data_IF_966166069608
#
_entry.id   IF_966166069608
#
_cell.length_a   1.000
_cell.length_b   1.000
_cell.length_c   1.000
_cell.angle_alpha   90.00
_cell.angle_beta   90.00
_cell.angle_gamma   90.00
#
_symmetry.space_group_name_H-M   'P 1'
#
loop_
_entity.id
_entity.type
_entity.pdbx_description
1 polymer ?
#
# COMPACT_ATOMS: atom_id res chain seq x y z
N UNK A 1 3.16 -3.64 -12.28
CA UNK A 1 1.72 -4.50 -11.90
C UNK A 1 0.91 -4.60 -13.16
N UNK A 2 0.79 -3.25 -13.93
CA UNK A 2 -0.12 -3.32 -15.33
C UNK A 2 -0.25 -4.36 -15.99
N UNK A 3 1.40 -4.76 -16.17
CA UNK A 3 1.49 -6.14 -17.22
C UNK A 3 1.17 -7.01 -16.90
N UNK A 4 1.43 -7.32 -15.34
CA UNK A 4 0.93 -8.41 -14.67
C UNK A 4 -0.44 -9.07 -14.37
N UNK A 5 -1.38 -7.73 -14.64
CA UNK A 5 -2.79 -7.81 -14.88
C UNK A 5 -3.18 -8.40 -15.97
N UNK A 6 -2.61 -8.20 -16.93
CA UNK A 6 -2.35 -8.58 -18.50
C UNK A 6 -2.34 -9.76 -18.41
N UNK A 7 -0.73 -10.35 -18.26
CA UNK A 7 -0.79 -11.55 -17.75
C UNK A 7 -1.44 -12.66 -17.12
N UNK A 8 -2.10 -12.37 -16.61
CA UNK A 8 -3.00 -13.16 -15.35
C UNK A 8 -4.51 -12.98 -16.11
N UNK A 9 -5.44 -11.83 -17.42
CA UNK A 9 -6.16 -11.48 -18.00
C UNK A 9 -6.47 -10.73 -17.87
N UNK A 10 -7.71 -10.43 -18.68
CA UNK A 10 -8.51 -8.87 -19.54
C UNK A 10 -9.38 -8.79 -18.73
N UNK A 11 -9.89 -9.58 -17.31
CA UNK A 11 -10.79 -9.02 -16.45
C UNK A 11 -10.32 -8.19 -15.64
N UNK A 12 -11.37 -7.38 -15.20
CA UNK A 12 -11.69 -6.25 -14.80
C UNK A 12 -10.95 -6.10 -13.02
N UNK A 13 -11.62 -6.99 -12.32
CA UNK A 13 -10.96 -7.85 -11.05
C UNK A 13 -9.26 -7.83 -10.83
N UNK A 14 -8.50 -8.35 -12.25
CA UNK A 14 -7.48 -8.30 -12.04
C UNK A 14 -6.63 -6.70 -11.88
N UNK A 15 -7.73 -5.98 -12.64
CA UNK A 15 -6.67 -5.01 -13.16
C UNK A 15 -6.86 -4.13 -11.44
N UNK A 16 -8.05 -4.36 -11.17
CA UNK A 16 -8.56 -3.85 -9.73
C UNK A 16 -7.79 -3.82 -8.65
N UNK A 17 -7.12 -5.32 -8.35
CA UNK A 17 -6.07 -5.41 -7.20
C UNK A 17 -4.56 -4.99 -7.84
N UNK A 18 -4.36 -5.45 -8.86
CA UNK A 18 -2.64 -5.20 -9.59
C UNK A 18 -2.82 -3.51 -9.59
N UNK A 19 -3.51 -3.17 -9.74
CA UNK A 19 -3.18 -1.41 -9.70
C UNK A 19 -3.08 -0.34 -8.26
N UNK A 20 -3.65 -1.37 -7.67
CA UNK A 20 -3.28 -0.88 -5.91
C UNK A 20 -2.08 -1.53 -5.61
N UNK A 21 -1.36 -2.59 -6.30
CA UNK A 21 0.19 -3.49 -5.67
C UNK A 21 0.83 -1.81 -5.91
N UNK A 22 1.48 -1.29 -6.77
CA UNK A 22 2.41 -0.33 -7.08
C UNK A 22 2.19 0.83 -6.13
N UNK A 23 1.13 0.88 -5.20
CA UNK A 23 0.49 2.37 -4.41
C UNK A 23 1.07 2.05 -3.26
N UNK A 24 0.49 0.42 -2.75
CA UNK A 24 0.98 -0.01 -1.46
C UNK A 24 2.71 -0.56 -1.23
N UNK A 25 3.06 -0.88 -2.34
CA UNK A 25 4.91 -0.63 -2.49
C UNK A 25 5.44 0.16 -1.95
N UNK A 26 5.10 1.44 -2.89
CA UNK A 26 5.64 2.96 -2.63
C UNK A 26 5.00 3.38 -1.31
N UNK A 27 3.97 3.08 -0.24
CA UNK A 27 3.99 3.71 1.02
C UNK A 27 4.88 2.39 2.06
N UNK A 28 4.67 1.17 1.80
CA UNK A 28 5.91 0.40 2.33
C UNK A 28 7.19 0.83 2.46
N UNK A 29 7.55 1.28 1.37
CA UNK A 29 9.33 2.16 1.09
C UNK A 29 8.91 3.68 2.06
N UNK A 30 7.77 4.01 2.00
CA UNK A 30 7.76 5.28 2.59
C UNK A 30 7.71 4.77 4.67
N UNK A 31 6.83 4.31 4.46
CA UNK A 31 7.28 3.14 5.86
C UNK A 31 8.56 2.92 6.77
N UNK A 32 8.79 2.01 5.93
CA UNK A 32 10.55 1.64 5.88
C UNK A 32 11.38 2.91 5.56
N UNK A 33 11.66 3.75 5.51
CA UNK A 33 11.94 5.16 5.69
C UNK A 33 11.81 5.57 7.35
N UNK A 34 10.62 6.01 7.41
CA UNK A 34 10.36 6.41 9.15
C UNK A 34 10.93 5.30 10.19
N UNK A 35 11.02 4.50 9.97
CA UNK A 35 10.77 3.23 10.80
C UNK A 35 12.30 2.11 10.07
N UNK A 36 12.91 3.02 10.59
CA UNK A 36 14.56 2.44 10.54
C UNK A 36 15.24 1.10 11.14
N UNK A 37 16.00 -0.05 10.10
CA UNK A 37 16.26 -0.64 11.15
C UNK A 37 17.34 -0.65 12.03
N UNK A 38 17.21 -1.55 13.33
CA UNK A 38 18.26 -1.31 14.38
C UNK A 38 19.55 -1.72 14.11
N UNK A 39 20.60 -0.70 13.88
CA UNK A 39 22.15 -1.07 13.52
C UNK A 39 22.79 -2.41 14.00
N UNK A 40 22.63 -2.52 15.54
CA UNK A 40 23.68 -3.86 15.80
C UNK A 40 22.30 -5.04 15.61
N UNK A 41 21.13 -5.06 15.78
CA UNK A 41 20.96 -6.40 15.02
C UNK A 41 19.87 -6.79 13.75
N UNK A 42 20.25 -5.58 12.99
CA UNK A 42 19.45 -5.50 11.55
C UNK A 42 17.99 -5.71 11.43
N UNK A 43 17.33 -5.67 12.88
CA UNK A 43 16.17 -6.36 13.17
C UNK A 43 15.30 -4.84 13.09
N UNK A 44 13.79 -4.30 12.77
CA UNK A 44 13.07 -3.66 13.30
C UNK A 44 12.17 -3.94 14.27
N UNK A 45 11.81 -2.32 15.10
CA UNK A 45 11.07 -3.08 16.45
C UNK A 45 9.99 -4.43 15.82
N UNK A 46 9.93 -5.26 17.06
CA UNK A 46 9.05 -6.24 17.02
C UNK A 46 7.42 -6.08 17.28
N UNK A 47 7.19 -4.86 17.56
CA UNK A 47 5.94 -4.48 17.77
C UNK A 47 5.76 -4.15 16.25
N UNK A 48 6.50 -3.64 15.72
CA UNK A 48 6.30 -2.76 14.01
C UNK A 48 5.79 -4.12 13.18
N UNK A 49 7.25 -5.22 13.56
CA UNK A 49 7.46 -6.23 12.42
C UNK A 49 5.48 -7.21 12.67
N UNK A 50 5.33 -7.24 13.49
CA UNK A 50 3.76 -8.22 13.94
C UNK A 50 3.08 -7.42 13.43
N UNK A 51 3.00 -6.07 13.55
CA UNK A 51 2.14 -5.06 12.92
C UNK A 51 1.80 -5.29 11.20
N UNK A 52 2.74 -5.03 11.07
CA UNK A 52 3.07 -4.75 9.72
C UNK A 52 2.96 -5.94 8.86
N UNK A 53 2.98 -6.79 9.60
CA UNK A 53 2.56 -8.67 8.43
C UNK A 53 1.88 -8.62 8.84
N UNK A 54 1.38 -9.03 9.77
CA UNK A 54 0.14 -9.54 10.10
C UNK A 54 -0.92 -8.85 9.67
N UNK A 55 -1.42 -7.09 9.62
CA UNK A 55 -2.54 -6.01 9.07
C UNK A 55 -2.01 -5.69 7.46
N UNK A 56 -0.95 -4.86 7.03
CA UNK A 56 -0.89 -4.38 6.14
C UNK A 56 -0.54 -5.32 5.08
N UNK A 57 0.32 -6.51 5.51
CA UNK A 57 1.40 -7.65 4.12
C UNK A 57 0.15 -8.99 4.14
N UNK A 58 0.03 -9.61 5.22
CA UNK A 58 -1.06 -10.65 5.11
C UNK A 58 -2.63 -10.18 4.80
N UNK A 59 -3.37 -8.96 5.88
CA UNK A 59 -4.55 -8.86 5.05
C UNK A 59 -4.82 -7.57 4.10
N UNK A 60 -3.83 -7.31 3.95
CA UNK A 60 -3.65 -6.22 2.26
C UNK A 60 -3.63 -7.45 1.26
N UNK A 61 -2.85 -7.76 1.25
CA UNK A 61 -3.17 -9.31 -0.03
C UNK A 61 -4.26 -9.97 0.31
N UNK A 62 -4.99 -10.48 1.33
CA UNK A 62 -6.03 -11.18 1.06
C UNK A 62 -7.26 -10.52 0.66
N UNK A 63 -7.06 -8.82 0.87
CA UNK A 63 -8.10 -8.14 0.06
C UNK A 63 -7.67 -8.06 -1.32
N UNK A 64 -6.67 -7.93 -1.78
CA UNK A 64 -6.42 -7.65 -2.97
C UNK A 64 -6.22 -9.41 -3.96
N UNK A 65 -6.39 -10.18 -3.06
CA UNK A 65 -6.63 -11.57 -3.66
C UNK A 65 -8.13 -11.94 -4.33
N UNK A 66 -8.79 -10.89 -3.61
CA UNK A 66 -10.37 -11.43 -3.91
C UNK A 66 -11.00 -10.68 -5.04
N UNK A 67 -9.95 -9.57 -5.97
CA UNK A 67 -9.83 -9.43 -7.53
C UNK A 67 -10.07 -10.68 -7.97
N UNK A 68 -8.96 -11.38 -8.17
CA UNK A 68 -8.41 -12.94 -8.65
C UNK A 68 -9.66 -13.83 -8.83
N UNK A 69 -10.34 -13.91 -7.46
CA UNK A 69 -11.36 -14.77 -7.12
C UNK A 69 -12.34 -14.51 -8.02
N UNK A 70 -12.55 -13.18 -7.73
CA UNK A 70 -13.91 -12.39 -8.61
C UNK A 70 -14.24 -12.43 -9.64
N UNK A 71 -13.29 -12.11 -10.19
CA UNK A 71 -12.64 -11.45 -11.51
C UNK A 71 -13.81 -10.60 -12.50
N UNK A 72 -14.93 -10.08 -11.92
CA UNK A 72 -15.82 -9.53 -12.27
C UNK A 72 -15.18 -8.10 -11.46
N UNK A 73 -15.74 -6.59 -11.98
CA UNK A 73 -15.85 -5.80 -11.45
C UNK A 73 -16.82 -5.22 -10.07
N UNK A 74 -17.87 -5.37 -10.28
CA UNK A 74 -19.38 -5.20 -9.20
C UNK A 74 -18.69 -6.06 -8.05
N UNK A 75 -18.77 -7.58 -8.44
CA UNK A 75 -18.39 -8.57 -7.39
C UNK A 75 -17.49 -7.81 -6.04
N UNK A 76 -16.50 -7.96 -6.78
CA UNK A 76 -15.12 -7.24 -6.02
C UNK A 76 -15.18 -5.93 -5.48
N UNK A 77 -15.48 -4.62 -6.39
CA UNK A 77 -16.16 -3.49 -5.36
C UNK A 77 -17.51 -3.96 -4.50
N UNK A 78 -18.06 -4.56 -4.53
CA UNK A 78 -19.09 -4.86 -3.50
C UNK A 78 -18.25 -5.27 -2.15
N UNK A 79 -17.66 -6.45 -2.79
CA UNK A 79 -16.62 -6.88 -1.23
C UNK A 79 -15.85 -5.93 -0.62
N UNK A 80 -15.07 -5.21 -2.07
CA UNK A 80 -14.12 -4.14 -0.96
C UNK A 80 -15.02 -3.14 -0.35
N UNK A 81 -16.49 -2.81 -0.90
CA UNK A 81 -16.86 -2.03 0.13
C UNK A 81 -17.82 -2.39 1.15
N UNK A 82 -18.26 -3.57 1.36
CA UNK A 82 -18.23 -4.23 2.96
C UNK A 82 -16.72 -3.92 3.54
N UNK A 83 -15.80 -4.03 3.50
CA UNK A 83 -14.87 -3.70 3.66
C UNK A 83 -13.97 -2.69 3.77
N UNK A 84 -14.73 -1.43 3.59
CA UNK A 84 -14.60 0.24 4.17
C UNK A 84 -13.57 0.49 3.00
N UNK A 85 -12.99 -0.70 1.91
CA UNK A 85 -11.93 0.05 1.13
C UNK A 85 -10.64 0.07 2.12
N UNK A 86 -10.71 -0.42 3.49
CA UNK A 86 -9.87 0.24 4.55
C UNK A 86 -8.46 0.29 3.97
N UNK A 87 -7.91 -0.89 2.87
CA UNK A 87 -6.32 -0.87 2.60
C UNK A 87 -5.82 0.62 1.77
N UNK A 88 -6.96 1.01 1.26
CA UNK A 88 -6.75 2.19 0.27
C UNK A 88 -6.73 3.47 1.58
N UNK A 89 -8.01 3.35 2.37
CA UNK A 89 -7.68 4.23 3.38
C UNK A 89 -6.80 4.27 4.26
N UNK A 90 -5.89 3.52 4.39
CA UNK A 90 -5.04 3.84 5.36
C UNK A 90 -3.94 4.07 4.52
N UNK A 91 -3.60 3.42 3.40
CA UNK A 91 -2.32 3.75 2.51
C UNK A 91 -2.30 5.09 1.44
N UNK A 92 -3.35 5.67 1.61
CA UNK A 92 -3.87 6.67 0.82
C UNK A 92 -3.20 8.05 1.98
N UNK A 93 -3.64 8.03 3.02
CA UNK A 93 -3.16 8.82 4.11
C UNK A 93 -1.36 8.98 3.97
N UNK A 94 -1.26 8.08 4.35
CA UNK A 94 -0.18 7.81 4.59
C UNK A 94 0.96 8.52 3.52
N UNK A 95 0.59 8.13 2.17
CA UNK A 95 1.18 8.80 0.86
C UNK A 95 1.26 10.35 0.99
N UNK A 96 -0.12 10.73 1.30
CA UNK A 96 -0.36 12.36 1.12
C UNK A 96 0.25 13.09 2.33
N UNK A 97 0.53 11.75 3.52
CA UNK A 97 1.14 12.77 4.82
C UNK A 97 2.82 13.08 4.57
N UNK A 98 3.58 11.52 3.76
CA UNK A 98 4.74 11.96 3.49
C UNK A 98 4.94 12.84 2.20
N UNK A 99 4.26 13.03 1.61
CA UNK A 99 4.07 14.31 0.27
C UNK A 99 3.98 15.20 0.67
N UNK A 100 3.34 15.87 1.20
CA UNK A 100 3.20 17.07 1.98
C UNK A 100 4.26 17.68 2.99
N UNK A 101 4.82 16.39 3.74
CA UNK A 101 5.91 16.88 4.31
C UNK A 101 7.03 17.13 4.02
N UNK A 102 7.61 16.44 2.73
CA UNK A 102 8.86 16.34 1.38
C UNK A 102 8.33 17.62 0.77
N UNK A 103 7.51 17.71 0.64
CA UNK A 103 6.80 19.34 -0.44
C UNK A 103 7.26 20.59 0.78
N UNK A 104 6.49 20.55 1.71
CA UNK A 104 7.04 21.55 3.46
C UNK A 104 8.18 21.47 3.30
N UNK A 105 9.47 20.37 3.55
CA UNK A 105 10.54 20.48 3.73
C UNK A 105 10.86 21.49 2.78
N UNK A 106 11.30 20.96 1.46
CA UNK A 106 11.98 21.42 -0.08
C UNK A 106 11.63 22.96 0.24
N UNK A 107 10.54 23.43 0.41
CA UNK A 107 9.65 24.82 0.06
C UNK A 107 10.66 25.58 1.63
N UNK A 108 10.84 24.84 2.49
CA UNK A 108 11.82 25.71 4.05
C UNK A 108 12.99 26.03 3.30
N UNK A 109 13.72 25.13 2.59
CA UNK A 109 14.92 24.49 2.51
C UNK A 109 15.51 25.51 1.55
N UNK A 110 14.58 26.07 0.45
CA UNK A 110 14.76 26.89 -0.19
C UNK A 110 14.35 28.53 0.08
N UNK A 111 13.82 28.65 1.12
CA UNK A 111 13.51 29.88 2.05
C UNK A 111 15.14 30.31 2.40
N UNK A 112 15.57 29.43 3.17
CA UNK A 112 16.72 29.68 3.88
C UNK A 112 18.40 29.88 3.03
N UNK A 113 18.08 29.52 1.63
CA UNK A 113 19.24 29.66 0.69
C UNK A 113 18.93 31.22 0.33
#
# INVERSE_FOLDING_TARGET
>A
MFVSALWHGTYAGYFMSFLIVPMCASVEDIIFKYVPMDPVTKQRPVWFRYLYTFTLRCRGFDMLATGFLLKNFQDTHRFWSSLYYWLLVVTLPIYAFDKIYTLKKKVKTEKEL
#
